data_IF_044139527355
#
_entry.id   IF_044139527355
#
_cell.length_a   1.000
_cell.length_b   1.000
_cell.length_c   1.000
_cell.angle_alpha   90.00
_cell.angle_beta   90.00
_cell.angle_gamma   90.00
#
_symmetry.space_group_name_H-M   'P 1'
#
loop_
_entity.id
_entity.type
_entity.pdbx_description
1 polymer ?
#
# COMPACT_ATOMS: atom_id res chain seq x y z
N UNK A 1 -1.07 -0.42 0.39
CA UNK A 1 -1.89 -0.46 1.55
C UNK A 1 -0.36 0.15 2.17
N UNK A 2 -0.18 0.84 3.58
CA UNK A 2 0.59 1.36 4.41
C UNK A 2 0.33 0.96 5.77
N UNK A 3 1.44 0.67 6.67
CA UNK A 3 1.41 0.19 8.26
C UNK A 3 1.25 1.09 9.35
N UNK A 4 0.11 1.58 10.13
CA UNK A 4 -0.24 2.52 10.75
C UNK A 4 0.64 2.75 11.28
N UNK A 5 1.66 1.93 12.10
CA UNK A 5 2.71 2.43 12.86
C UNK A 5 3.43 2.72 12.31
N UNK A 6 4.43 2.46 10.86
CA UNK A 6 5.30 3.18 10.13
C UNK A 6 4.47 5.02 9.18
N UNK A 7 2.95 4.98 9.19
CA UNK A 7 2.41 6.17 8.93
C UNK A 7 2.77 7.23 9.98
N UNK A 8 2.88 6.62 11.44
CA UNK A 8 2.86 7.22 12.66
C UNK A 8 4.71 7.68 13.00
N UNK A 9 5.70 6.69 12.53
CA UNK A 9 7.24 6.47 12.72
C UNK A 9 7.51 8.29 11.51
N UNK A 10 6.63 8.05 10.54
CA UNK A 10 7.25 8.99 9.27
C UNK A 10 6.57 10.36 9.78
N UNK A 11 5.57 10.70 10.69
CA UNK A 11 4.67 11.41 10.93
C UNK A 11 3.62 11.88 9.49
N UNK A 12 3.53 10.89 9.04
CA UNK A 12 2.71 11.22 7.68
C UNK A 12 1.22 11.30 7.38
N UNK A 13 0.80 12.83 7.55
CA UNK A 13 -0.83 13.07 7.09
C UNK A 13 -1.46 12.46 6.73
N UNK A 14 -3.24 11.77 7.32
CA UNK A 14 -3.57 10.98 7.10
C UNK A 14 -5.14 11.53 6.81
N UNK A 15 -5.81 11.37 5.91
CA UNK A 15 -7.33 11.61 5.50
C UNK A 15 -8.39 10.57 5.63
N UNK A 16 -8.96 10.86 6.06
CA UNK A 16 -10.57 10.00 6.16
C UNK A 16 -10.76 9.82 4.83
N UNK A 17 -11.57 8.55 4.86
CA UNK A 17 -12.34 7.97 3.49
C UNK A 17 -13.71 8.95 4.05
N UNK A 18 -14.80 9.65 3.29
CA UNK A 18 -16.07 9.76 3.21
C UNK A 18 -17.17 8.62 3.66
N UNK A 19 -16.49 7.32 3.11
CA UNK A 19 -16.95 6.33 3.14
C UNK A 19 -15.66 4.98 3.48
N UNK A 20 -16.13 4.44 4.81
CA UNK A 20 -15.06 2.81 4.79
C UNK A 20 -15.38 1.94 4.11
N UNK A 21 -13.91 1.66 3.49
CA UNK A 21 -13.82 0.36 2.52
C UNK A 21 -14.01 -0.83 3.54
N UNK A 22 -14.87 -1.59 3.45
CA UNK A 22 -15.04 -2.99 3.87
C UNK A 22 -13.98 -3.99 3.24
N UNK A 23 -12.74 -4.75 3.92
CA UNK A 23 -11.92 -5.23 3.02
C UNK A 23 -12.16 -7.07 3.57
N UNK A 24 -12.53 -7.78 2.82
CA UNK A 24 -12.43 -9.18 2.45
C UNK A 24 -11.44 -9.92 2.43
N UNK A 25 -10.84 -10.86 3.12
CA UNK A 25 -10.17 -12.00 3.08
C UNK A 25 -10.17 -12.66 1.64
N UNK A 26 -9.12 -13.19 1.00
CA UNK A 26 -9.37 -14.17 0.08
C UNK A 26 -10.08 -15.26 0.12
N UNK A 27 -10.82 -15.71 1.93
CA UNK A 27 -11.35 -16.64 2.47
C UNK A 27 -12.66 -16.13 2.18
N UNK A 28 -12.88 -14.95 2.23
CA UNK A 28 -14.50 -14.56 2.21
C UNK A 28 -14.96 -13.39 3.55
N UNK A 29 -13.87 -14.10 4.72
CA UNK A 29 -13.73 -13.13 5.81
C UNK A 29 -13.32 -12.06 6.12
N UNK A 30 -13.97 -11.56 7.12
CA UNK A 30 -13.73 -9.85 6.84
C UNK A 30 -12.41 -9.93 7.57
N UNK A 31 -11.69 -8.90 6.84
CA UNK A 31 -10.22 -8.71 7.67
C UNK A 31 -10.19 -8.42 9.23
N UNK A 32 -8.91 -9.17 9.42
CA UNK A 32 -9.24 -8.63 10.96
C UNK A 32 -8.73 -7.28 11.12
N UNK A 33 -8.15 -6.76 10.38
CA UNK A 33 -7.87 -5.24 10.93
C UNK A 33 -8.51 -4.19 10.38
N UNK A 34 -10.27 -4.60 10.48
CA UNK A 34 -11.17 -3.97 10.12
C UNK A 34 -11.69 -2.71 9.29
N UNK A 35 -12.25 -2.56 8.62
CA UNK A 35 -12.88 -1.32 7.64
C UNK A 35 -11.69 -0.40 7.19
N UNK A 36 -11.01 0.10 6.21
CA UNK A 36 -9.89 0.79 5.89
C UNK A 36 -11.17 2.12 5.74
N UNK A 37 -10.02 3.05 7.03
CA UNK A 37 -11.39 4.69 7.03
C UNK A 37 -10.14 5.17 6.34
N UNK A 38 -9.10 4.91 6.67
CA UNK A 38 -7.89 6.30 6.25
C UNK A 38 -7.18 5.69 5.02
N UNK A 39 -6.21 6.87 4.24
CA UNK A 39 -5.63 6.98 3.69
C UNK A 39 -4.32 7.47 3.77
N UNK A 40 -3.25 7.71 3.04
CA UNK A 40 -2.14 8.64 2.93
C UNK A 40 -1.95 8.60 1.57
N UNK A 41 -1.74 10.10 1.17
CA UNK A 41 -1.40 10.73 -0.11
C UNK A 41 0.14 10.95 -0.05
N UNK A 42 1.29 9.97 -0.63
CA UNK A 42 2.27 10.19 -0.58
C UNK A 42 3.12 9.95 -1.72
N UNK A 43 4.15 10.56 -1.72
CA UNK A 43 5.18 10.71 -3.13
C UNK A 43 5.95 9.16 -2.58
N UNK A 44 5.96 8.46 -3.61
CA UNK A 44 6.80 7.28 -3.06
C UNK A 44 8.13 7.30 -4.70
N UNK A 45 8.89 7.28 -4.43
CA UNK A 45 10.30 7.21 -4.84
C UNK A 45 10.85 5.67 -4.83
N UNK A 46 11.29 5.12 -5.60
CA UNK A 46 12.13 3.57 -5.94
C UNK A 46 13.11 3.94 -7.64
N UNK A 47 14.24 4.02 -7.38
CA UNK A 47 15.83 4.03 -7.85
C UNK A 47 15.03 5.86 -8.83
N UNK A 48 15.12 5.45 -10.39
CA UNK A 48 14.86 6.59 -10.97
C UNK A 48 13.56 6.91 -10.90
N UNK A 49 12.42 6.45 -10.68
CA UNK A 49 11.11 6.57 -10.68
C UNK A 49 10.88 7.55 -8.84
N UNK A 50 9.64 8.23 -9.18
CA UNK A 50 9.15 8.67 -8.26
C UNK A 50 6.99 9.23 -9.10
N UNK A 51 5.96 8.55 -8.11
CA UNK A 51 4.77 9.00 -8.61
C UNK A 51 4.08 9.44 -7.18
N UNK A 52 2.94 10.52 -7.07
CA UNK A 52 1.99 10.40 -6.23
C UNK A 52 1.18 9.29 -6.29
N UNK A 53 1.33 8.62 -5.23
CA UNK A 53 0.68 7.21 -4.47
C UNK A 53 -0.72 7.54 -3.37
N UNK A 54 -1.95 7.02 -3.62
CA UNK A 54 -2.95 6.64 -2.59
C UNK A 54 -2.61 5.44 -1.58
N UNK A 55 -2.13 5.79 -0.40
CA UNK A 55 -2.44 4.46 -0.08
C UNK A 55 -3.33 3.93 1.12
N UNK A 56 -4.00 3.10 1.00
CA UNK A 56 -4.70 2.54 2.18
C UNK A 56 -4.04 2.49 3.25
N UNK A 57 -4.57 3.50 4.92
CA UNK A 57 -3.75 2.44 5.95
C UNK A 57 -4.43 1.25 6.78
N UNK A 58 -3.55 0.67 7.40
CA UNK A 58 -3.78 -0.80 7.57
C UNK A 58 -2.69 -1.40 8.24
N UNK A 59 -3.32 -2.59 9.35
CA UNK A 59 -2.02 -2.71 10.01
C UNK A 59 -1.46 -4.41 9.21
N UNK A 60 -0.59 -4.02 8.87
CA UNK A 60 0.62 -4.89 7.87
C UNK A 60 1.72 -5.94 8.38
N UNK A 61 1.35 -6.50 9.76
CA UNK A 61 2.18 -7.47 10.28
C UNK A 61 3.52 -6.64 10.20
N UNK A 62 4.34 -7.57 9.53
CA UNK A 62 5.99 -7.37 9.33
C UNK A 62 6.55 -6.42 8.26
N UNK A 63 5.59 -5.73 7.26
CA UNK A 63 5.68 -4.88 6.36
C UNK A 63 5.18 -3.57 6.63
N UNK A 64 6.12 -2.74 5.44
CA UNK A 64 5.80 -1.25 6.08
C UNK A 64 5.10 -0.73 4.95
N UNK A 65 5.03 -1.50 3.70
CA UNK A 65 3.98 -0.65 2.56
C UNK A 65 4.12 -2.57 1.43
N UNK A 66 2.91 -2.67 1.22
CA UNK A 66 2.05 -3.33 0.25
C UNK A 66 1.71 -2.41 -1.48
N UNK A 67 2.45 -2.95 -2.26
CA UNK A 67 1.66 -2.58 -3.74
C UNK A 67 1.14 -3.46 -3.58
N UNK A 68 -0.54 -3.25 -4.30
CA UNK A 68 -1.26 -4.26 -5.13
C UNK A 68 -1.39 -4.48 -6.99
N UNK A 69 -2.18 -5.59 -7.10
CA UNK A 69 -2.21 -6.18 -8.25
C UNK A 69 -1.84 -4.89 -9.23
N UNK A 70 -3.23 -3.87 -8.69
CA UNK A 70 -3.50 -2.74 -9.38
C UNK A 70 -2.31 -1.71 -9.55
N UNK A 71 -1.39 -1.61 -8.92
CA UNK A 71 -0.21 -1.23 -8.87
C UNK A 71 0.37 -1.52 -9.63
N UNK A 72 1.03 -2.73 -9.84
CA UNK A 72 1.80 -3.68 -10.68
C UNK A 72 1.28 -3.52 -12.45
N UNK A 73 0.01 -3.91 -12.65
CA UNK A 73 -0.83 -3.73 -13.33
C UNK A 73 -0.47 -2.48 -14.15
N UNK A 74 -0.20 -1.21 -13.59
CA UNK A 74 -0.52 -0.11 -14.17
C UNK A 74 0.75 0.01 -14.62
N UNK A 75 2.08 -0.33 -13.89
CA UNK A 75 3.09 -0.16 -14.11
C UNK A 75 4.44 -1.32 -14.98
N UNK A 76 3.80 -2.08 -15.21
CA UNK A 76 4.12 -3.83 -15.92
C UNK A 76 5.92 -3.79 -15.74
N UNK A 77 6.07 -3.50 -14.28
CA UNK A 77 7.66 -3.63 -13.86
C UNK A 77 8.22 -4.98 -14.55
N UNK A 78 9.72 -4.81 -14.96
CA UNK A 78 10.28 -6.13 -14.74
C UNK A 78 10.41 -6.85 -13.70
N UNK A 79 10.28 -7.88 -13.00
CA UNK A 79 10.24 -8.57 -11.99
C UNK A 79 11.47 -9.66 -12.05
N UNK A 80 12.59 -10.06 -11.18
CA UNK A 80 13.51 -11.04 -11.39
C UNK A 80 12.96 -11.20 -9.72
N UNK A 81 12.07 -12.54 -9.94
CA UNK A 81 11.63 -13.13 -8.13
C UNK A 81 12.95 -14.13 -7.45
N UNK A 82 13.88 -14.40 -8.59
CA UNK A 82 15.14 -14.72 -8.00
C UNK A 82 15.67 -13.89 -7.04
N UNK A 83 16.22 -13.12 -7.56
CA UNK A 83 17.42 -12.01 -7.37
C UNK A 83 16.40 -10.74 -6.21
N UNK A 84 14.89 -11.09 -6.08
CA UNK A 84 13.66 -9.77 -5.84
C UNK A 84 13.92 -8.45 -6.32
N UNK A 85 14.74 -8.17 -7.45
CA UNK A 85 15.39 -7.19 -8.14
C UNK A 85 13.73 -6.91 -8.72
N UNK A 86 13.30 -5.78 -8.90
CA UNK A 86 12.00 -4.48 -9.86
C UNK A 86 12.58 -3.76 -10.61
N UNK A 87 12.30 -3.58 -11.93
CA UNK A 87 13.21 -2.58 -12.93
C UNK A 87 12.22 -2.01 -13.31
N UNK A 88 11.58 -0.50 -13.04
CA UNK A 88 10.68 0.31 -13.66
C UNK A 88 10.98 0.34 -15.06
N UNK A 89 9.80 0.39 -15.82
CA UNK A 89 10.05 0.36 -17.53
C UNK A 89 9.31 1.70 -17.93
#
# INVERSE_FOLDING_TARGET
FIDKDYVKELGLPTRNLSQPVQVFNVDGTLNEAGLISKVVDAIMTYENHSERILLAVTKLGKQKVILGYTWFKKHNPDIDFTTGTVKMT
#
